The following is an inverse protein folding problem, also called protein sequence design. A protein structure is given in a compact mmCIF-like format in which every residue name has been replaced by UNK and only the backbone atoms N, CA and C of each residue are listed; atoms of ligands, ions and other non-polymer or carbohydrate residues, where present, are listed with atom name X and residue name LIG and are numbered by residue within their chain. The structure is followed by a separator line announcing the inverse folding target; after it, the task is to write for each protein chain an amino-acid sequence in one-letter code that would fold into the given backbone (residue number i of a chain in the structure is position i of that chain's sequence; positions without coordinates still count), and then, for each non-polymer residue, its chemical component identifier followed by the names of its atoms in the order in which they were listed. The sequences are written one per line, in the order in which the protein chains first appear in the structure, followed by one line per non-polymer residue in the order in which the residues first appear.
data_IF_092386332798
#
_entry.id   IF_092386332798
#
_cell.length_a   1.000
_cell.length_b   1.000
_cell.length_c   1.000
_cell.angle_alpha   90.00
_cell.angle_beta   90.00
_cell.angle_gamma   90.00
#
_symmetry.space_group_name_H-M   'P 1'
#
loop_
_entity.id
_entity.type
_entity.pdbx_description
1 polymer ?
#
# COMPACT_ATOMS: atom_id res chain seq x y z
N UNK A 1 7.07 -1.76 10.21
CA UNK A 1 5.44 -2.13 9.96
C UNK A 1 5.23 -3.40 8.94
N UNK A 2 4.25 -4.11 9.05
CA UNK A 2 4.14 -4.99 8.57
C UNK A 2 3.60 -4.50 6.86
N UNK A 3 3.80 -4.90 5.62
CA UNK A 3 3.23 -3.73 4.28
C UNK A 3 2.09 -4.78 4.20
N UNK A 4 0.66 -4.49 3.79
CA UNK A 4 -0.35 -5.19 3.41
C UNK A 4 -0.12 -5.81 1.93
N UNK A 5 -0.42 -6.74 1.76
CA UNK A 5 -0.14 -7.17 0.50
C UNK A 5 -1.43 -7.14 -0.27
N UNK A 6 -2.43 -6.55 -0.65
CA UNK A 6 -3.26 -6.75 -0.97
C UNK A 6 -3.70 -5.06 -1.19
N UNK A 7 -4.51 -4.58 -2.58
CA UNK A 7 -4.56 -3.51 -2.70
C UNK A 7 -5.51 -2.95 -3.80
N UNK A 8 -6.63 -2.28 -3.42
CA UNK A 8 -7.30 -2.05 -4.85
C UNK A 8 -6.62 -0.61 -5.52
N UNK A 9 -6.41 -0.51 -6.73
CA UNK A 9 -5.56 0.17 -7.03
C UNK A 9 -6.65 0.90 -8.54
N UNK A 10 -6.29 2.47 -8.58
CA UNK A 10 -6.90 2.85 -10.04
C UNK A 10 -5.98 4.47 -10.55
N UNK A 11 -5.93 4.05 -11.30
CA UNK A 11 -4.96 5.04 -12.48
C UNK A 11 -5.88 5.88 -13.43
N UNK A 12 -5.12 6.97 -13.68
CA UNK A 12 -6.30 7.21 -14.63
C UNK A 12 -4.98 8.71 -15.25
N UNK A 13 -5.02 7.95 -16.80
CA UNK A 13 -3.68 8.87 -17.77
C UNK A 13 -4.80 9.58 -18.75
N UNK A 14 -3.40 11.23 -18.46
CA UNK A 14 -4.54 11.64 -19.05
C UNK A 14 -5.31 11.92 -20.85
N UNK A 15 -6.80 12.23 -20.58
CA UNK A 15 -7.51 11.73 -21.46
C UNK A 15 -7.66 10.31 -21.66
N UNK A 16 -7.58 9.58 -21.28
CA UNK A 16 -8.42 7.96 -21.02
C UNK A 16 -8.92 7.78 -19.96
N UNK A 17 -10.03 7.08 -19.98
CA UNK A 17 -11.04 6.41 -18.63
C UNK A 17 -10.22 5.92 -17.59
N UNK A 18 -10.59 6.16 -16.20
CA UNK A 18 -10.12 5.73 -14.87
C UNK A 18 -9.60 3.73 -16.01
N UNK A 19 -9.10 2.99 -15.03
CA UNK A 19 -8.59 1.69 -14.86
C UNK A 19 -8.89 1.34 -13.40
N UNK A 20 -9.37 0.18 -13.20
CA UNK A 20 -9.11 -0.37 -12.06
C UNK A 20 -8.60 -1.67 -11.84
N UNK A 21 -8.22 -2.08 -11.13
CA UNK A 21 -7.41 -3.17 -10.32
C UNK A 21 -6.97 -3.88 -9.34
N UNK A 22 -6.38 -4.75 -9.41
CA UNK A 22 -5.72 -5.14 -8.12
C UNK A 22 -3.63 -4.96 -7.90
N UNK A 23 -3.40 -4.69 -6.80
CA UNK A 23 -1.79 -4.38 -6.20
C UNK A 23 -1.78 -5.60 -5.53
N UNK A 24 -0.91 -6.39 -5.85
CA UNK A 24 -0.53 -7.24 -4.70
C UNK A 24 1.32 -7.05 -4.65
N UNK A 25 1.48 -7.10 -3.49
CA UNK A 25 2.64 -6.83 -2.95
C UNK A 25 3.00 -8.04 -2.45
N UNK A 26 3.96 -8.31 -2.90
CA UNK A 26 4.13 -9.89 -2.73
C UNK A 26 5.25 -10.46 -1.36
N UNK A 27 6.64 -9.40 -1.73
CA UNK A 27 7.61 -9.43 -0.30
C UNK A 27 8.16 -7.58 -0.81
N UNK A 28 8.99 -6.91 0.37
CA UNK A 28 9.43 -6.02 0.36
C UNK A 28 10.96 -6.55 1.53
N UNK A 29 11.59 -6.94 0.70
CA UNK A 29 12.99 -7.22 0.83
C UNK A 29 14.12 -5.95 0.91
N UNK A 30 14.67 -5.87 2.08
CA UNK A 30 16.03 -5.09 1.72
C UNK A 30 15.30 -3.52 0.86
N UNK A 31 14.39 -3.09 1.06
CA UNK A 31 13.52 -2.00 0.39
C UNK A 31 13.18 -2.31 -1.12
N UNK A 32 13.06 -3.70 -1.35
CA UNK A 32 12.86 -3.92 -2.88
C UNK A 32 11.35 -4.23 -2.81
N UNK A 33 10.72 -3.84 -3.78
CA UNK A 33 9.51 -4.52 -4.43
C UNK A 33 9.36 -5.35 -4.68
N UNK A 34 8.25 -6.50 -4.99
CA UNK A 34 7.94 -7.73 -5.92
C UNK A 34 6.73 -7.66 -5.64
N UNK A 35 5.80 -7.62 -6.63
CA UNK A 35 4.52 -7.94 -7.08
C UNK A 35 3.95 -7.94 -8.08
N UNK A 36 3.00 -7.94 -8.50
CA UNK A 36 2.08 -8.07 -9.83
C UNK A 36 0.95 -6.60 -9.58
N UNK A 37 0.54 -6.48 -10.37
CA UNK A 37 -0.81 -5.71 -10.71
C UNK A 37 -1.85 -6.03 -11.76
N UNK A 38 -2.87 -5.80 -11.69
CA UNK A 38 -3.74 -6.60 -12.32
C UNK A 38 -5.10 -5.67 -12.65
N UNK A 39 -5.06 -5.33 -14.07
CA UNK A 39 -6.05 -4.60 -14.35
C UNK A 39 -6.54 -4.96 -15.78
N UNK A 40 -7.66 -5.41 -15.51
CA UNK A 40 -8.64 -6.45 -16.29
C UNK A 40 -8.66 -7.96 -17.00
N UNK A 41 -7.81 -8.09 -15.88
CA UNK A 41 -7.55 -9.75 -15.57
C UNK A 41 -6.34 -10.40 -16.14
N UNK A 42 -5.46 -9.09 -16.11
CA UNK A 42 -3.74 -9.65 -16.69
C UNK A 42 -3.47 -9.63 -15.74
N UNK A 43 -2.29 -10.49 -15.31
CA UNK A 43 -1.88 -9.86 -14.50
C UNK A 43 -0.09 -10.04 -14.81
N UNK A 44 0.18 -8.45 -14.65
CA UNK A 44 1.22 -7.94 -14.78
C UNK A 44 2.63 -7.50 -13.50
N UNK A 45 3.60 -8.07 -13.61
CA UNK A 45 4.83 -7.89 -12.60
C UNK A 45 5.28 -6.72 -12.33
N UNK A 46 5.37 -6.54 -11.17
CA UNK A 46 6.41 -5.19 -11.06
C UNK A 46 7.35 -5.49 -10.14
N UNK A 47 8.48 -4.43 -9.90
CA UNK A 47 9.64 -4.30 -9.41
C UNK A 47 9.37 -3.05 -8.98
N UNK A 48 10.29 -3.00 -7.79
CA UNK A 48 10.80 -1.51 -7.51
C UNK A 48 11.52 -1.39 -6.58
N UNK A 49 10.86 0.12 -5.65
CA UNK A 49 12.28 0.09 -4.48
C UNK A 49 10.83 0.95 -3.04
N UNK A 50 11.17 0.34 -2.10
CA UNK A 50 10.24 1.27 -0.87
C UNK A 50 11.57 2.18 0.20
N UNK A 51 11.16 2.95 0.64
CA UNK A 51 11.94 4.07 1.33
C UNK A 51 11.34 4.07 2.52
N UNK A 52 11.23 3.38 3.57
CA UNK A 52 11.01 3.65 4.79
C UNK A 52 11.13 4.86 5.79
N UNK A 53 12.18 5.98 5.17
CA UNK A 53 12.29 6.67 6.07
C UNK A 53 11.49 7.88 5.50
N UNK A 54 11.09 7.82 4.04
CA UNK A 54 10.30 9.13 3.38
C UNK A 54 8.97 8.96 2.89
N UNK A 55 8.27 7.23 3.22
CA UNK A 55 7.31 6.29 3.03
C UNK A 55 6.67 6.57 1.58
N UNK A 56 7.88 6.56 0.65
CA UNK A 56 8.08 6.76 -0.63
C UNK A 56 8.09 5.24 -1.56
N UNK A 57 7.39 4.86 -2.24
CA UNK A 57 7.40 3.86 -3.42
C UNK A 57 7.76 4.31 -4.54
N UNK A 58 8.41 3.77 -5.23
CA UNK A 58 8.74 3.35 -6.56
C UNK A 58 8.83 1.90 -7.51
N UNK A 59 7.61 2.34 -8.16
CA UNK A 59 7.64 0.32 -8.70
C UNK A 59 7.54 0.53 -10.58
N UNK A 60 7.72 -0.41 -11.00
CA UNK A 60 7.76 -0.14 -12.34
C UNK A 60 7.15 -1.82 -12.96
N UNK A 61 6.63 -1.89 -13.90
CA UNK A 61 5.74 -2.92 -14.61
C UNK A 61 6.76 -2.65 -16.10
N UNK A 62 6.58 -3.77 -17.32
CA UNK A 62 7.00 -3.27 -18.66
C UNK A 62 6.81 -2.06 -19.21
N UNK A 63 5.36 -1.67 -18.79
CA UNK A 63 4.43 -0.50 -19.35
C UNK A 63 4.21 0.88 -18.62
N UNK A 64 4.98 0.89 -17.43
CA UNK A 64 4.82 1.90 -16.93
C UNK A 64 5.73 2.27 -15.57
N UNK A 65 5.90 3.74 -15.39
CA UNK A 65 6.81 3.53 -13.80
C UNK A 65 5.63 3.98 -12.93
N UNK A 66 5.72 3.79 -11.77
CA UNK A 66 4.56 4.46 -10.72
C UNK A 66 5.69 5.05 -9.85
N UNK A 67 5.37 6.07 -9.43
CA UNK A 67 5.58 6.59 -8.10
C UNK A 67 4.73 7.46 -6.87
N UNK A 68 4.98 6.97 -5.86
CA UNK A 68 4.04 7.67 -4.85
C UNK A 68 4.76 7.57 -3.07
N UNK A 69 3.66 8.07 -2.33
CA UNK A 69 3.67 8.46 -0.90
C UNK A 69 2.83 7.48 -0.53
N UNK A 70 3.07 6.78 0.75
CA UNK A 70 1.84 6.17 1.98
C UNK A 70 1.18 7.64 2.85
N UNK A 71 0.34 7.10 2.87
CA UNK A 71 -0.45 7.96 3.85
C UNK A 71 -1.42 7.02 4.67
N UNK A 72 -0.88 7.32 6.42
CA UNK A 72 -1.81 6.45 6.51
C UNK A 72 -2.65 7.04 7.72
N UNK A 73 -4.55 6.15 7.97
CA UNK A 73 -5.02 7.18 8.94
C UNK A 73 -5.75 6.06 9.27
N UNK A 74 -5.83 6.17 10.69
CA UNK A 74 -6.35 5.19 11.98
C UNK A 74 -7.87 5.70 11.89
N UNK A 75 -8.57 4.68 12.07
CA UNK A 75 -9.97 5.21 12.57
C UNK A 75 -10.51 4.55 13.96
N UNK A 76 -9.94 5.00 15.26
CA UNK A 76 -9.98 4.46 16.22
C UNK A 76 -11.87 4.09 16.86
N UNK A 77 -12.71 4.49 16.29
CA UNK A 77 -14.05 3.63 16.62
C UNK A 77 -14.60 2.38 15.75
N UNK A 78 -13.39 2.17 14.68
CA UNK A 78 -13.83 1.47 13.71
C UNK A 78 -13.15 0.64 14.42
N UNK A 79 -12.01 0.88 14.34
CA UNK A 79 -10.28 -0.09 14.55
C UNK A 79 -10.11 -0.54 13.68
N UNK A 80 -9.99 0.46 12.22
CA UNK A 80 -9.25 0.63 11.26
C UNK A 80 -8.26 1.10 10.59
N UNK A 81 -7.44 0.54 10.14
CA UNK A 81 -6.00 1.38 9.40
C UNK A 81 -6.59 1.59 8.50
N UNK A 82 -6.70 2.89 7.64
CA UNK A 82 -6.49 2.73 5.83
C UNK A 82 -5.39 3.38 6.00
N UNK A 83 -4.99 2.72 4.98
CA UNK A 83 -3.45 2.90 3.91
C UNK A 83 -4.19 3.33 2.66
N UNK A 84 -3.06 4.43 2.29
CA UNK A 84 -3.48 5.03 1.04
C UNK A 84 -1.86 5.35 0.48
N UNK A 85 -2.12 4.58 -0.91
CA UNK A 85 -0.65 5.10 -1.99
C UNK A 85 -1.09 5.84 -2.60
N UNK A 86 -0.46 6.87 -3.23
CA UNK A 86 -1.17 8.05 -4.29
C UNK A 86 0.13 8.61 -5.02
N UNK A 87 -0.05 9.40 -6.19
CA UNK A 87 1.26 9.70 -7.09
C UNK A 87 0.93 9.74 -8.71
N UNK A 88 1.96 9.30 -9.41
CA UNK A 88 2.37 9.80 -10.81
C UNK A 88 2.27 8.33 -11.32
N UNK A 89 1.90 8.27 -12.27
CA UNK A 89 2.84 6.99 -13.67
C UNK A 89 2.66 7.99 -14.52
N UNK A 90 4.00 7.27 -15.33
CA UNK A 90 4.03 7.67 -16.61
C UNK A 90 4.01 6.16 -17.45
N UNK A 91 3.84 6.32 -18.68
CA UNK A 91 3.63 5.14 -19.27
C UNK A 91 4.91 5.39 -20.06
N UNK A 92 4.94 3.78 -20.26
CA UNK A 92 6.32 3.66 -21.38
C UNK A 92 6.02 2.98 -22.62
N UNK A 93 6.93 2.55 -23.62
CA UNK A 93 7.00 1.97 -24.44
C UNK A 93 7.51 0.33 -23.70
N UNK A 94 6.56 -0.44 -24.39
CA UNK A 94 5.84 -0.80 -25.58
C UNK A 94 4.59 -0.19 -25.47
N UNK A 95 3.72 0.46 -24.57
CA UNK A 95 2.55 0.68 -24.45
C UNK A 95 2.36 2.25 -25.33
N UNK A 96 1.01 1.47 -26.38
CA UNK A 96 0.65 2.68 -26.97
C UNK A 96 0.27 4.04 -26.54
N UNK A 97 0.56 4.24 -25.13
CA UNK A 97 0.08 5.30 -24.31
C UNK A 97 1.59 5.92 -23.54
N UNK A 98 2.69 5.14 -24.50
CA UNK A 98 4.51 5.71 -24.03
C UNK A 98 4.35 7.33 -24.14
N UNK A 99 4.80 7.97 -23.11
CA UNK A 99 5.20 8.93 -22.70
C UNK A 99 3.92 10.06 -22.73
N UNK A 100 3.10 9.57 -21.79
CA UNK A 100 1.75 9.94 -21.41
C UNK A 100 1.84 9.93 -20.09
N UNK A 101 1.06 10.49 -19.26
CA UNK A 101 0.83 10.60 -17.53
C UNK A 101 0.08 10.78 -16.96
N UNK A 102 -0.02 10.49 -15.46
CA UNK A 102 -1.17 10.39 -15.08
C UNK A 102 -1.27 10.26 -13.26
N UNK A 103 -2.30 10.06 -12.89
CA UNK A 103 -2.19 10.07 -11.33
C UNK A 103 -2.72 8.53 -10.73
N UNK A 104 -2.20 8.00 -10.11
CA UNK A 104 -2.71 6.57 -9.36
C UNK A 104 -2.91 6.50 -8.32
N UNK A 105 -3.71 5.86 -7.77
CA UNK A 105 -4.16 5.91 -6.08
C UNK A 105 -4.24 3.75 -5.65
N UNK A 106 -3.69 3.47 -5.00
CA UNK A 106 -3.68 2.69 -4.31
C UNK A 106 -4.42 2.30 -2.66
N UNK A 107 -5.19 1.41 -2.54
CA UNK A 107 -5.88 1.61 -1.25
C UNK A 107 -5.97 0.11 -0.28
N UNK A 108 -5.93 0.21 1.09
CA UNK A 108 -6.08 -1.27 1.71
C UNK A 108 -6.39 -0.71 3.06
N UNK A 109 -6.89 -1.53 4.14
CA UNK A 109 -7.42 -1.47 5.04
C UNK A 109 -6.87 -2.66 6.13
N UNK A 110 -6.34 -2.24 7.52
CA UNK A 110 -6.27 -3.12 8.44
C UNK A 110 -6.32 -3.09 9.48
N UNK A 111 -6.99 -4.15 10.56
CA UNK A 111 -7.37 -4.27 11.74
C UNK A 111 -5.87 -3.20 12.64
N UNK A 112 -6.71 -2.49 13.37
CA UNK A 112 -5.99 -2.19 14.52
C UNK A 112 -5.80 -3.10 15.71
N UNK A 113 -4.99 -4.14 15.54
CA UNK A 113 -5.07 -5.14 16.39
C UNK A 113 -4.39 -4.89 17.41
N UNK A 114 -3.02 -4.18 17.47
CA UNK A 114 -2.10 -3.44 18.58
C UNK A 114 -2.61 -2.52 19.17
N UNK A 115 -2.52 -2.62 20.91
CA UNK A 115 -2.78 -1.25 21.37
C UNK A 115 -1.75 -0.08 20.82
N UNK A 116 -2.52 1.10 20.47
CA UNK A 116 -1.94 2.24 19.93
C UNK A 116 -0.24 2.11 21.10
N UNK A 117 0.18 1.43 21.42
CA UNK A 117 1.43 1.63 21.79
C UNK A 117 2.00 2.07 22.46
N UNK A 118 2.25 1.98 23.07
CA UNK A 118 2.15 1.97 23.54
C UNK A 118 2.87 1.35 24.01
N UNK A 119 3.15 1.46 24.06
CA UNK A 119 3.11 1.04 24.90
C UNK A 119 3.35 0.49 25.50
N UNK A 120 3.26 0.68 26.05
CA UNK A 120 3.87 -0.16 26.74
C UNK A 120 3.20 -0.60 27.20
N UNK A 121 3.45 -0.54 27.43
CA UNK A 121 2.72 -1.40 27.07
C UNK A 121 2.00 -1.92 28.29
N UNK A 122 2.45 -1.77 28.74
CA UNK A 122 1.29 -2.61 28.54
C UNK A 122 0.75 -3.39 28.64
N UNK A 123 0.91 -3.81 29.44
CA UNK A 123 -0.17 -4.68 29.59
C UNK A 123 -0.39 -4.81 29.73
N UNK A 124 -0.65 -5.18 29.73
CA UNK A 124 -0.99 -5.82 29.43
C UNK A 124 -2.07 -6.07 29.42
N UNK A 125 -1.93 -5.92 29.80
CA UNK A 125 -3.00 -6.82 29.10
C UNK A 125 -3.43 -6.88 28.74
N UNK A 126 -2.85 -7.17 28.95
CA UNK A 126 -3.44 -7.40 27.71
C UNK A 126 -3.37 -7.59 27.79
N UNK A 127 -3.44 -7.34 28.88
CA UNK A 127 -3.06 -7.04 27.93
C UNK A 127 -3.25 -7.34 27.54
N UNK A 128 -2.98 -7.24 27.01
CA UNK A 128 -3.53 -7.56 25.77
C UNK A 128 -3.78 -7.39 25.79
N UNK A 129 -3.36 -7.73 26.53
CA UNK A 129 -3.57 -8.05 25.75
C UNK A 129 -3.81 -8.35 25.74
N UNK A 130 -2.99 -8.31 26.42
CA UNK A 130 -3.65 -8.40 25.67
C UNK A 130 -3.61 -7.92 24.83
N UNK A 131 -3.24 -8.46 24.85
CA UNK A 131 -3.35 -7.97 24.08
C UNK A 131 -3.79 -7.31 24.18
N UNK A 132 -3.15 -7.80 24.24
CA UNK A 132 -3.64 -7.65 24.00
C UNK A 132 -4.09 -7.32 23.53
N UNK A 133 -3.22 -7.62 24.18
CA UNK A 133 -3.76 -7.01 23.93
C UNK A 133 -3.81 -6.89 24.11
N UNK A 134 -3.17 -7.35 24.20
CA UNK A 134 -3.50 -7.05 23.94
C UNK A 134 -3.98 -6.38 23.77
N UNK A 135 -3.23 -6.27 23.55
CA UNK A 135 -3.75 -6.19 23.43
C UNK A 135 -4.19 -5.56 23.06
N UNK A 136 -3.60 -5.73 23.36
CA UNK A 136 -3.96 -5.40 23.15
C UNK A 136 -4.42 -4.05 23.19
N UNK A 137 -3.70 -4.51 24.00
CA UNK A 137 -4.64 -4.64 23.42
C UNK A 137 -4.05 -3.42 23.97
N UNK A 138 -4.28 -3.83 24.27
CA UNK A 138 -4.25 -3.40 23.91
C UNK A 138 -4.57 -3.12 23.97
N UNK A 139 -4.00 -2.68 24.29
CA UNK A 139 -3.84 -2.40 23.81
C UNK A 139 -4.05 -2.04 23.35
N UNK A 140 -3.52 -2.10 23.42
CA UNK A 140 -3.75 -2.33 23.04
C UNK A 140 -3.41 -1.87 22.64
#
# INVERSE_FOLDING_TARGET
MPFPSRWGIHAEIAGRPMVWGVLIINSITENRVMGTVNFRGTLIPINGYWNEGSKQITFNSPYATYSGNLTMFDDSTTRIRHLVLSGRVIMKSPSLLAGRSGTWVATTDTSLTEPAVSNSDLPPVGAFLTSNILHSGLGR
#
